data_IF_378930845638
#
_entry.id   IF_378930845638
#
_cell.length_a   1.000
_cell.length_b   1.000
_cell.length_c   1.000
_cell.angle_alpha   90.00
_cell.angle_beta   90.00
_cell.angle_gamma   90.00
#
_symmetry.space_group_name_H-M   'P 1'
#
loop_
_entity.id
_entity.type
_entity.pdbx_description
1 polymer ?
#
# COMPACT_ATOMS: atom_id res chain seq x y z
N UNK A 1 -5.46 -30.27 46.13
CA UNK A 1 -4.14 -29.58 45.49
C UNK A 1 -3.92 -29.32 44.26
N UNK A 2 -3.61 -28.06 44.46
CA UNK A 2 -3.76 -27.02 42.90
C UNK A 2 -2.53 -27.60 42.37
N UNK A 3 -2.03 -27.74 40.76
CA UNK A 3 -1.61 -27.54 39.97
C UNK A 3 -2.05 -26.97 38.64
N UNK A 4 -1.61 -25.86 38.51
CA UNK A 4 -1.76 -25.06 37.20
C UNK A 4 -0.77 -25.17 35.46
N UNK A 5 -1.29 -24.73 35.10
CA UNK A 5 -0.41 -24.37 33.57
C UNK A 5 0.40 -25.25 32.76
N UNK A 6 0.25 -25.29 31.20
CA UNK A 6 0.72 -24.27 30.80
C UNK A 6 -0.08 -24.46 29.42
N UNK A 7 -0.62 -23.45 29.27
CA UNK A 7 -1.51 -22.78 28.02
C UNK A 7 -0.14 -22.49 27.42
N UNK A 8 0.35 -23.17 26.18
CA UNK A 8 1.05 -22.48 24.81
C UNK A 8 0.04 -22.30 24.37
N UNK A 9 -0.03 -20.25 24.83
CA UNK A 9 -0.37 -19.12 24.01
C UNK A 9 0.66 -18.64 22.76
N UNK A 10 0.51 -19.70 21.57
CA UNK A 10 1.02 -18.79 19.86
C UNK A 10 0.40 -17.62 20.10
N UNK A 11 1.42 -16.80 20.22
CA UNK A 11 1.10 -15.58 19.66
C UNK A 11 0.50 -15.35 18.10
N UNK A 12 -0.33 -14.88 17.37
CA UNK A 12 -0.35 -15.29 16.32
C UNK A 12 -0.47 -13.26 15.77
N UNK A 13 0.33 -12.92 16.36
CA UNK A 13 0.38 -11.31 16.14
C UNK A 13 1.63 -10.85 14.99
N UNK A 14 2.02 -11.49 13.67
CA UNK A 14 2.66 -11.07 12.81
C UNK A 14 1.86 -11.62 10.82
N UNK A 15 1.36 -12.71 10.55
CA UNK A 15 1.36 -13.15 9.53
C UNK A 15 -0.05 -13.06 8.73
N UNK A 16 -0.83 -12.04 9.10
CA UNK A 16 -2.52 -11.74 8.34
C UNK A 16 -2.75 -11.29 7.34
N UNK A 17 -1.10 -10.11 6.81
CA UNK A 17 -1.00 -9.69 5.34
C UNK A 17 -0.58 -10.52 4.47
N UNK A 18 0.36 -11.19 4.92
CA UNK A 18 1.25 -12.25 3.55
C UNK A 18 0.04 -12.85 3.12
N UNK A 19 -0.77 -13.80 4.07
CA UNK A 19 -1.75 -14.89 3.42
C UNK A 19 -2.64 -14.24 3.15
N UNK A 20 -3.27 -13.28 2.76
CA UNK A 20 -4.26 -12.27 2.08
C UNK A 20 -3.95 -12.16 0.64
N UNK A 21 -2.75 -11.88 0.34
CA UNK A 21 -2.54 -11.66 -1.33
C UNK A 21 -2.15 -12.78 -1.62
N UNK A 22 -1.48 -13.73 -1.24
CA UNK A 22 -1.16 -15.29 -1.43
C UNK A 22 -2.21 -16.15 -1.71
N UNK A 23 -3.60 -16.16 -1.66
CA UNK A 23 -4.77 -16.50 -1.92
C UNK A 23 -5.06 -16.28 -3.40
N UNK A 24 -5.07 -17.75 -4.11
CA UNK A 24 -5.50 -17.85 -5.16
C UNK A 24 -6.30 -17.05 -6.11
N UNK A 25 -7.26 -16.80 -4.85
CA UNK A 25 -8.77 -16.43 -5.55
C UNK A 25 -8.42 -14.58 -5.90
N UNK A 26 -7.70 -14.26 -5.22
CA UNK A 26 -7.28 -12.54 -5.29
C UNK A 26 -6.32 -12.27 -6.58
N UNK A 27 -5.37 -13.08 -6.50
CA UNK A 27 -4.42 -13.59 -7.78
C UNK A 27 -5.25 -13.52 -9.41
N UNK A 28 -6.59 -14.19 -9.22
CA UNK A 28 -7.39 -14.50 -10.38
C UNK A 28 -8.79 -13.19 -10.55
N UNK A 29 -8.92 -12.38 -9.51
CA UNK A 29 -9.18 -11.10 -9.58
C UNK A 29 -8.19 -10.32 -10.29
N UNK A 30 -7.09 -10.28 -9.34
CA UNK A 30 -6.17 -9.52 -10.30
C UNK A 30 -5.94 -9.66 -11.57
N UNK A 31 -5.43 -10.79 -12.23
CA UNK A 31 -5.21 -11.26 -13.48
C UNK A 31 -6.35 -10.82 -14.41
N UNK A 32 -7.39 -10.61 -14.54
CA UNK A 32 -8.93 -11.25 -14.72
C UNK A 32 -9.11 -9.26 -15.29
N UNK A 33 -8.54 -8.12 -14.04
CA UNK A 33 -8.58 -6.62 -14.05
C UNK A 33 -7.32 -6.31 -14.38
N UNK A 34 -6.45 -6.67 -14.60
CA UNK A 34 -4.92 -6.51 -15.44
C UNK A 34 -5.24 -6.32 -17.07
N UNK A 35 -5.97 -7.83 -17.33
CA UNK A 35 -6.07 -8.33 -18.95
C UNK A 35 -7.18 -7.13 -19.03
N UNK A 36 -7.84 -6.58 -18.69
CA UNK A 36 -9.10 -6.03 -18.85
C UNK A 36 -8.67 -4.38 -18.74
N UNK A 37 -7.85 -3.69 -18.15
CA UNK A 37 -7.34 -2.65 -17.79
C UNK A 37 -6.12 -2.33 -19.33
N UNK A 38 -5.57 -3.56 -19.59
CA UNK A 38 -4.11 -3.75 -20.35
C UNK A 38 -5.18 -3.83 -21.89
N UNK A 39 -6.20 -4.38 -22.43
CA UNK A 39 -6.94 -3.86 -23.44
C UNK A 39 -7.82 -2.86 -23.46
N UNK A 40 -7.91 -2.32 -22.92
CA UNK A 40 -8.55 -0.34 -22.45
C UNK A 40 -7.12 0.41 -22.82
N UNK A 41 -6.31 -0.22 -22.38
CA UNK A 41 -4.71 0.72 -22.52
C UNK A 41 -4.35 0.41 -24.37
N UNK A 42 -4.30 -0.83 -24.80
CA UNK A 42 -4.29 -0.46 -26.06
C UNK A 42 -5.06 0.00 -27.35
N UNK A 43 -6.42 0.04 -26.79
CA UNK A 43 -7.37 0.48 -27.57
C UNK A 43 -7.43 2.20 -27.45
N UNK A 44 -6.67 2.10 -26.61
CA UNK A 44 -6.56 3.91 -26.46
C UNK A 44 -5.55 5.02 -27.10
N UNK A 45 -5.54 6.10 -27.18
CA UNK A 45 -4.28 7.15 -27.61
C UNK A 45 -2.97 6.76 -26.98
N UNK A 46 -3.24 6.74 -25.76
CA UNK A 46 -2.22 6.61 -24.68
C UNK A 46 -1.46 4.94 -24.52
N UNK A 47 -0.53 4.48 -25.53
CA UNK A 47 -0.22 3.26 -25.75
C UNK A 47 1.05 3.95 -25.17
N UNK A 48 1.64 3.00 -24.24
CA UNK A 48 3.14 2.79 -23.80
C UNK A 48 3.35 2.38 -22.50
N UNK A 49 4.61 1.94 -22.05
CA UNK A 49 4.72 1.33 -20.71
C UNK A 49 4.23 2.16 -20.09
N UNK A 50 4.19 3.56 -19.59
CA UNK A 50 3.71 4.79 -18.73
C UNK A 50 1.89 4.27 -18.18
N UNK A 51 1.06 3.78 -19.36
CA UNK A 51 -0.49 3.35 -19.27
C UNK A 51 -0.28 1.69 -19.37
N UNK A 52 0.95 0.89 -19.30
CA UNK A 52 1.27 -0.76 -18.75
C UNK A 52 1.15 -0.30 -16.98
N UNK A 53 1.87 0.56 -17.10
CA UNK A 53 2.02 0.51 -15.78
C UNK A 53 1.24 1.10 -14.31
N UNK A 54 0.41 2.05 -15.25
CA UNK A 54 -0.82 2.44 -14.89
C UNK A 54 -1.99 1.44 -14.54
N UNK A 55 -2.13 0.82 -15.73
CA UNK A 55 -2.94 -0.11 -15.88
C UNK A 55 -3.01 -1.00 -15.14
N UNK A 56 -1.55 -1.33 -14.57
CA UNK A 56 -1.15 -3.02 -13.62
C UNK A 56 -1.25 -2.23 -12.20
N UNK A 57 -1.20 -0.90 -11.78
CA UNK A 57 -1.09 -0.51 -10.23
C UNK A 57 -2.64 0.14 -10.22
N UNK A 58 -3.34 0.60 -11.17
CA UNK A 58 -5.38 0.38 -11.20
C UNK A 58 -5.39 -0.98 -10.68
N UNK A 59 -5.22 -1.81 -11.40
CA UNK A 59 -5.55 -3.51 -11.40
C UNK A 59 -5.54 -3.97 -9.85
N UNK A 60 -4.49 -3.57 -9.56
CA UNK A 60 -3.81 -4.32 -8.37
C UNK A 60 -4.05 -3.11 -6.87
N UNK A 61 -4.88 -1.71 -7.07
CA UNK A 61 -5.64 -1.28 -6.14
C UNK A 61 -6.86 -1.48 -6.29
N UNK A 62 -7.35 -1.57 -6.88
CA UNK A 62 -9.18 -2.33 -7.70
C UNK A 62 -9.15 -3.96 -6.94
N UNK A 63 -7.87 -4.73 -6.84
CA UNK A 63 -8.22 -5.54 -6.07
C UNK A 63 -8.16 -5.99 -4.82
N UNK A 64 -7.12 -4.80 -4.30
CA UNK A 64 -6.90 -4.46 -2.48
C UNK A 64 -8.76 -3.56 -2.40
N UNK A 65 -10.13 -3.40 -2.91
CA UNK A 65 -10.59 -3.26 -2.93
C UNK A 65 -11.30 -1.94 -2.02
N UNK A 66 -9.99 -0.36 -2.31
CA UNK A 66 -10.31 0.81 -1.76
C UNK A 66 -9.61 0.28 0.00
N UNK A 67 -9.93 -1.04 0.60
CA UNK A 67 -9.70 -1.11 1.87
C UNK A 67 -8.24 -0.55 2.51
N UNK A 68 -7.20 -0.70 1.76
CA UNK A 68 -5.89 -0.25 2.17
C UNK A 68 -5.75 1.49 2.04
N UNK A 69 -4.85 1.98 2.89
CA UNK A 69 -4.47 3.70 2.62
C UNK A 69 -3.75 3.68 0.78
N UNK A 70 -2.83 2.84 0.76
CA UNK A 70 -1.85 2.45 -0.68
C UNK A 70 -3.16 2.49 -2.06
N UNK A 71 -3.58 1.52 -1.57
CA UNK A 71 -4.85 1.21 -2.87
C UNK A 71 -5.79 2.84 -3.14
N UNK A 72 -6.53 3.28 -1.88
CA UNK A 72 -6.97 4.69 -2.24
C UNK A 72 -6.25 5.82 -2.97
N UNK A 73 -4.70 5.49 -2.43
CA UNK A 73 -3.99 6.55 -3.17
C UNK A 73 -3.68 6.17 -4.45
N UNK A 74 -3.96 4.78 -5.03
CA UNK A 74 -3.65 4.97 -5.91
C UNK A 74 -4.21 5.20 -7.17
N UNK A 75 -5.96 4.90 -6.70
CA UNK A 75 -7.05 5.48 -7.01
C UNK A 75 -7.75 6.16 -7.01
N UNK A 76 -7.02 7.75 -6.25
CA UNK A 76 -7.44 9.03 -6.23
C UNK A 76 -6.22 9.71 -6.22
N UNK A 77 -5.17 8.91 -5.93
CA UNK A 77 -3.86 10.00 -5.75
C UNK A 77 -2.96 10.63 -7.11
N UNK A 78 -3.25 9.82 -8.20
CA UNK A 78 -2.44 9.91 -9.95
C UNK A 78 -3.32 10.32 -10.42
N UNK A 79 -4.38 11.10 -10.17
CA UNK A 79 -5.38 11.84 -11.56
C UNK A 79 -5.68 13.58 -10.53
N UNK A 80 -5.28 13.66 -9.34
CA UNK A 80 -5.81 14.62 -8.84
C UNK A 80 -4.55 15.38 -7.67
N UNK A 81 -3.98 15.76 -8.29
CA UNK A 81 -2.93 17.03 -7.46
C UNK A 81 -4.13 17.98 -7.92
N UNK A 82 -4.77 18.26 -6.98
CA UNK A 82 -5.68 19.56 -6.60
C UNK A 82 -7.26 19.55 -7.03
N UNK A 83 -7.99 18.35 -7.29
CA UNK A 83 -9.19 18.58 -8.06
C UNK A 83 -9.95 17.35 -6.97
N UNK A 84 -10.80 17.91 -6.38
CA UNK A 84 -12.12 17.55 -5.29
C UNK A 84 -11.49 17.07 -4.12
N UNK A 85 -11.13 18.34 -3.30
CA UNK A 85 -11.31 18.83 -2.04
C UNK A 85 -11.68 19.87 -1.99
N UNK A 86 -13.11 20.21 -2.75
CA UNK A 86 -13.66 21.50 -2.79
C UNK A 86 -15.12 21.22 -2.49
N UNK A 87 -15.68 20.62 -1.33
CA UNK A 87 -16.85 19.98 -0.84
C UNK A 87 -16.52 19.56 0.50
N UNK A 88 -15.79 20.11 1.58
CA UNK A 88 -16.57 19.88 2.89
C UNK A 88 -15.87 20.44 3.98
N UNK A 89 -16.63 21.65 3.68
CA UNK A 89 -15.85 23.10 5.02
C UNK A 89 -15.29 22.40 6.25
N UNK A 90 -13.99 22.34 6.66
CA UNK A 90 -13.95 22.62 7.95
C UNK A 90 -12.57 23.50 7.83
N UNK A 91 -12.14 24.61 8.25
CA UNK A 91 -11.33 25.55 8.18
C UNK A 91 -10.59 25.00 9.39
N UNK A 92 -9.66 23.83 9.61
CA UNK A 92 -8.78 23.77 10.49
C UNK A 92 -7.55 24.72 9.95
N UNK A 93 -7.66 25.69 10.97
CA UNK A 93 -6.91 26.97 11.55
C UNK A 93 -4.87 25.76 11.69
N UNK A 94 -4.07 26.81 10.85
CA UNK A 94 -2.96 27.04 11.53
C UNK A 94 -2.57 26.83 12.68
N UNK A 95 -2.53 25.76 13.28
CA UNK A 95 -1.86 25.23 14.55
C UNK A 95 -0.38 25.61 14.47
N UNK A 96 0.67 26.48 14.74
CA UNK A 96 1.92 26.05 15.32
C UNK A 96 2.32 25.37 15.44
N UNK A 97 3.85 24.89 15.27
CA UNK A 97 4.73 23.72 15.55
C UNK A 97 4.53 23.78 17.30
N UNK A 98 4.56 22.51 17.94
CA UNK A 98 5.75 22.37 18.98
C UNK A 98 6.73 21.94 18.38
N UNK A 99 7.77 22.50 18.52
CA UNK A 99 8.99 22.26 18.15
C UNK A 99 9.38 21.54 19.11
N UNK A 100 9.60 19.62 19.22
CA UNK A 100 10.29 19.19 20.09
C UNK A 100 11.65 18.48 19.90
N UNK A 101 12.54 19.10 20.56
CA UNK A 101 13.90 19.21 20.30
C UNK A 101 14.15 17.94 21.19
N UNK A 102 14.38 16.91 20.11
CA UNK A 102 14.73 15.65 21.31
C UNK A 102 16.16 15.11 20.40
N UNK A 103 16.88 15.53 21.33
CA UNK A 103 18.52 15.26 20.64
C UNK A 103 18.40 13.91 20.65
N UNK A 104 19.09 13.64 18.94
CA UNK A 104 19.07 12.36 18.42
C UNK A 104 20.35 11.77 19.06
N UNK A 105 20.29 10.22 19.31
CA UNK A 105 21.53 9.30 19.32
C UNK A 105 21.66 8.77 17.90
N UNK A 106 23.17 8.71 17.34
CA UNK A 106 23.16 8.62 15.87
C UNK A 106 22.26 7.37 15.17
N UNK A 107 21.77 6.35 16.10
CA UNK A 107 21.29 5.40 15.82
C UNK A 107 19.92 5.88 15.44
N UNK A 108 19.34 6.27 15.85
CA UNK A 108 17.24 7.18 16.08
C UNK A 108 17.56 8.11 14.43
N UNK A 109 18.88 8.07 13.82
CA UNK A 109 18.87 9.06 12.51
C UNK A 109 19.20 8.58 11.25
N UNK A 110 19.39 7.12 11.42
CA UNK A 110 19.07 6.43 10.40
C UNK A 110 17.54 5.57 10.37
N UNK A 111 17.48 5.53 11.52
CA UNK A 111 15.93 4.78 12.23
C UNK A 111 15.17 5.73 11.31
N UNK A 112 14.80 7.15 11.66
CA UNK A 112 14.54 7.94 11.29
C UNK A 112 14.56 8.40 9.53
N UNK A 113 15.72 7.85 9.07
CA UNK A 113 15.99 8.60 7.72
C UNK A 113 15.34 7.09 6.88
N UNK A 114 15.16 5.98 7.01
CA UNK A 114 14.74 5.23 7.08
C UNK A 114 13.30 4.68 6.56
N UNK A 115 12.67 5.39 7.72
CA UNK A 115 11.40 5.44 7.83
C UNK A 115 10.72 6.54 6.91
N UNK A 116 11.71 7.65 6.95
CA UNK A 116 11.08 8.78 5.32
C UNK A 116 10.89 8.34 4.26
N UNK A 117 11.84 7.41 4.48
CA UNK A 117 12.42 6.61 2.60
C UNK A 117 10.94 6.06 2.38
N UNK A 118 10.58 5.09 3.25
CA UNK A 118 9.45 3.86 3.65
C UNK A 118 8.13 5.01 3.64
N UNK A 119 7.86 6.10 4.11
CA UNK A 119 7.02 7.37 3.53
C UNK A 119 6.47 7.47 1.92
N UNK A 120 7.90 7.54 1.66
CA UNK A 120 7.56 8.23 0.29
C UNK A 120 7.14 7.08 -0.95
N UNK A 121 8.27 5.70 -0.39
CA UNK A 121 7.71 4.84 -0.88
C UNK A 121 6.21 4.37 -1.01
N UNK A 122 5.65 4.24 -0.09
CA UNK A 122 4.45 3.20 -0.21
C UNK A 122 3.31 4.73 -0.63
N UNK A 123 2.50 4.41 -1.40
CA UNK A 123 1.44 5.17 -1.99
C UNK A 123 0.43 5.52 -0.29
N UNK A 124 0.10 7.29 -0.37
CA UNK A 124 -0.83 7.17 1.10
C UNK A 124 0.26 7.51 2.21
N UNK A 125 1.22 7.10 2.58
CA UNK A 125 1.24 6.54 3.31
C UNK A 125 2.67 8.12 4.37
N UNK A 126 2.72 9.37 3.42
CA UNK A 126 3.24 10.50 3.94
C UNK A 126 3.10 11.12 5.36
N UNK A 127 2.24 10.83 5.85
CA UNK A 127 2.04 11.51 7.13
C UNK A 127 1.19 10.52 8.16
N UNK A 128 1.42 9.37 8.19
CA UNK A 128 1.26 7.70 9.38
C UNK A 128 1.23 7.79 10.35
N UNK A 129 1.84 7.23 11.28
CA UNK A 129 1.93 6.68 12.53
C UNK A 129 3.07 5.65 11.99
N UNK A 130 3.98 5.69 12.67
CA UNK A 130 5.20 3.81 12.49
C UNK A 130 4.35 2.95 12.47
N UNK A 131 3.37 2.39 13.26
CA UNK A 131 2.66 0.92 13.28
C UNK A 131 2.46 0.91 12.02
N UNK A 132 1.21 2.01 11.52
CA UNK A 132 0.46 1.80 10.58
C UNK A 132 1.16 2.23 9.42
N UNK A 133 2.06 2.28 9.26
CA UNK A 133 3.37 2.35 8.09
C UNK A 133 3.74 1.05 7.67
N UNK A 134 4.15 0.59 8.90
CA UNK A 134 4.76 -0.73 8.78
C UNK A 134 3.73 -1.95 7.96
N UNK A 135 2.89 -2.06 8.60
CA UNK A 135 1.67 -2.31 8.15
C UNK A 135 0.96 -2.43 6.72
N UNK A 136 0.85 -1.57 6.40
CA UNK A 136 0.67 -0.74 5.42
C UNK A 136 1.67 -1.51 4.00
N UNK A 137 2.97 -1.42 4.60
CA UNK A 137 4.09 -1.29 3.68
C UNK A 137 3.73 -3.08 3.76
N UNK A 138 4.11 -3.45 4.67
CA UNK A 138 3.70 -5.35 4.34
C UNK A 138 2.65 -5.84 3.77
N UNK A 139 1.73 -5.25 3.99
CA UNK A 139 0.46 -5.16 2.92
C UNK A 139 1.14 -4.63 0.95
N UNK A 140 1.29 -3.47 1.05
CA UNK A 140 1.69 -3.58 -0.15
C UNK A 140 3.07 -4.08 -0.82
N UNK A 141 4.13 -4.36 -0.01
CA UNK A 141 4.87 -5.78 -0.39
C UNK A 141 4.43 -6.92 -1.39
N UNK A 142 3.01 -7.58 -0.21
CA UNK A 142 2.76 -8.73 -0.51
C UNK A 142 1.70 -8.33 -1.68
N UNK A 143 1.05 -7.30 -1.80
CA UNK A 143 0.49 -6.57 -3.36
C UNK A 143 1.47 -6.92 -4.55
N UNK A 144 2.53 -6.17 -4.15
CA UNK A 144 3.40 -6.44 -5.40
C UNK A 144 3.83 -7.33 -5.65
N UNK A 145 4.19 -8.66 -4.83
CA UNK A 145 4.77 -9.91 -5.04
C UNK A 145 3.82 -10.87 -5.95
N UNK A 146 2.41 -10.62 -5.60
CA UNK A 146 1.10 -11.19 -6.23
C UNK A 146 1.51 -10.40 -7.78
N UNK A 147 1.36 -9.06 -7.93
CA UNK A 147 1.44 -8.62 -9.59
C UNK A 147 2.52 -8.86 -10.06
N UNK A 148 4.00 -9.53 -9.42
CA UNK A 148 5.22 -9.63 -10.12
C UNK A 148 4.66 -11.11 -10.63
N UNK A 149 4.73 -11.73 -9.68
CA UNK A 149 4.53 -13.15 -9.85
C UNK A 149 2.94 -13.51 -11.34
N UNK A 150 2.01 -12.61 -11.07
CA UNK A 150 0.66 -12.49 -12.43
C UNK A 150 1.22 -12.17 -13.52
N UNK A 151 2.11 -11.34 -13.74
CA UNK A 151 2.25 -10.24 -14.61
C UNK A 151 3.84 -11.45 -14.95
N UNK A 152 4.19 -12.35 -14.68
CA UNK A 152 5.53 -12.78 -15.45
C UNK A 152 4.88 -14.38 -16.16
N UNK A 153 3.76 -14.82 -15.51
CA UNK A 153 3.47 -16.13 -15.93
C UNK A 153 2.41 -15.18 -17.15
N UNK A 154 2.15 -14.15 -17.47
CA UNK A 154 1.56 -13.47 -18.80
C UNK A 154 2.29 -13.03 -19.88
N UNK A 155 3.88 -13.03 -19.63
CA UNK A 155 4.83 -12.93 -20.28
C UNK A 155 5.14 -14.65 -21.04
N UNK A 156 5.06 -15.46 -20.37
CA UNK A 156 5.38 -16.74 -21.06
C UNK A 156 6.83 -16.60 -21.10
N UNK A 157 8.01 -16.72 -19.68
CA UNK A 157 9.19 -17.40 -19.96
C UNK A 157 8.92 -18.55 -19.32
#
# INVERSE_FOLDING_TARGET
MITAALISKRNPEGSTSENKWGTGARERTYRRRLLEALCRARGGSASGPRAVKEAADSALALTARGRSRWSRAILFGRRGGNLLLKARGRVLVRRGRPRMVASPRPEGKRVRDSLLTLRRLVPGCRKVSTSSLLEESADYLAALEMQVKAMRGLVGV
#
